data_IF_641894144702
#
_entry.id   IF_641894144702
#
_cell.length_a   1.000
_cell.length_b   1.000
_cell.length_c   1.000
_cell.angle_alpha   90.00
_cell.angle_beta   90.00
_cell.angle_gamma   90.00
#
_symmetry.space_group_name_H-M   'P 1'
#
loop_
_entity.id
_entity.type
_entity.pdbx_description
1 polymer ?
#
# COMPACT_ATOMS: atom_id res chain seq x y z
N UNK A 1 -2.22 -13.83 -38.02
CA UNK A 1 -1.20 -15.27 -37.68
C UNK A 1 -0.51 -14.79 -36.53
N UNK A 2 0.06 -16.07 -35.97
CA UNK A 2 0.71 -15.67 -34.90
C UNK A 2 2.16 -15.05 -34.60
N UNK A 3 2.64 -14.16 -35.95
CA UNK A 3 3.60 -13.57 -36.19
C UNK A 3 3.17 -11.81 -36.04
N UNK A 4 1.94 -11.99 -36.39
CA UNK A 4 1.43 -10.54 -35.72
C UNK A 4 1.50 -9.94 -34.52
N UNK A 5 1.87 -11.04 -33.55
CA UNK A 5 1.74 -10.39 -32.47
C UNK A 5 3.10 -10.75 -32.06
N UNK A 6 3.63 -11.73 -32.79
CA UNK A 6 4.92 -12.56 -31.96
C UNK A 6 6.10 -12.05 -32.90
N UNK A 7 6.28 -10.80 -33.78
CA UNK A 7 7.41 -10.60 -34.18
C UNK A 7 8.26 -9.79 -33.38
N UNK A 8 9.14 -9.27 -33.51
CA UNK A 8 10.45 -9.19 -32.85
C UNK A 8 9.99 -7.84 -32.27
N UNK A 9 9.36 -6.92 -33.57
CA UNK A 9 9.36 -5.54 -33.00
C UNK A 9 7.99 -5.48 -32.21
N UNK A 10 6.75 -6.17 -32.25
CA UNK A 10 5.70 -5.89 -30.90
C UNK A 10 6.50 -6.45 -29.41
N UNK A 11 7.38 -7.59 -29.33
CA UNK A 11 7.95 -8.24 -27.94
C UNK A 11 8.95 -7.65 -27.69
N UNK A 12 9.69 -6.78 -28.63
CA UNK A 12 10.82 -5.89 -28.47
C UNK A 12 10.03 -4.61 -27.93
N UNK A 13 9.19 -4.13 -28.62
CA UNK A 13 8.67 -2.70 -27.85
C UNK A 13 7.71 -3.06 -26.38
N UNK A 14 7.72 -4.43 -26.31
CA UNK A 14 6.82 -4.39 -24.92
C UNK A 14 8.56 -4.64 -23.76
N UNK A 15 9.32 -5.59 -24.18
CA UNK A 15 10.74 -5.37 -23.62
C UNK A 15 11.05 -3.86 -22.98
N UNK A 16 11.25 -3.40 -23.90
CA UNK A 16 11.69 -1.73 -23.92
C UNK A 16 10.99 -1.12 -23.01
N UNK A 17 9.50 -1.01 -23.35
CA UNK A 17 8.52 -0.31 -22.44
C UNK A 17 8.84 -0.73 -20.72
N UNK A 18 8.92 -2.48 -20.70
CA UNK A 18 9.20 -2.69 -19.05
C UNK A 18 10.54 -2.51 -18.90
N UNK A 19 11.62 -1.81 -19.31
CA UNK A 19 13.15 -1.66 -19.09
C UNK A 19 12.49 0.14 -18.26
N UNK A 20 11.57 0.41 -18.90
CA UNK A 20 10.99 1.66 -18.18
C UNK A 20 10.23 2.03 -17.14
N UNK A 21 9.96 0.68 -16.08
CA UNK A 21 9.32 0.24 -15.10
C UNK A 21 10.01 -0.14 -14.05
N UNK A 22 9.28 0.80 -13.09
CA UNK A 22 10.13 0.75 -11.48
C UNK A 22 10.12 -1.06 -11.37
N UNK A 23 9.74 -1.83 -11.62
CA UNK A 23 9.62 -3.50 -11.90
C UNK A 23 10.86 -3.74 -12.27
N UNK A 24 11.68 -3.41 -13.52
CA UNK A 24 12.91 -3.58 -13.81
C UNK A 24 13.71 -2.67 -13.38
N UNK A 25 14.29 -1.23 -12.98
CA UNK A 25 14.73 -0.53 -12.53
C UNK A 25 15.16 -0.48 -11.24
N UNK A 26 13.74 -0.41 -10.62
CA UNK A 26 13.71 -0.27 -9.24
C UNK A 26 14.33 -1.21 -8.26
N UNK A 27 15.24 -0.76 -7.01
CA UNK A 27 16.37 -1.13 -6.32
C UNK A 27 15.72 -2.25 -5.54
N UNK A 28 14.06 -2.23 -5.12
CA UNK A 28 13.66 -3.04 -4.13
C UNK A 28 13.50 -4.72 -3.99
N UNK A 29 13.76 -5.00 -5.48
CA UNK A 29 13.91 -6.78 -5.43
C UNK A 29 15.64 -6.91 -5.05
N UNK A 30 16.13 -6.29 -5.35
CA UNK A 30 17.54 -5.95 -5.05
C UNK A 30 17.95 -5.63 -3.59
N UNK A 31 17.52 -5.08 -2.66
CA UNK A 31 17.74 -4.66 -1.36
C UNK A 31 16.75 -5.63 -0.49
N UNK A 32 15.87 -6.86 -1.45
CA UNK A 32 15.20 -7.43 -0.78
C UNK A 32 15.46 -8.94 -0.81
N UNK A 33 16.56 -9.02 -1.65
CA UNK A 33 17.27 -10.20 -2.57
C UNK A 33 17.51 -11.39 -1.07
N UNK A 34 16.68 -12.31 -0.94
CA UNK A 34 16.75 -13.66 -0.02
C UNK A 34 16.15 -13.42 1.18
N UNK A 35 15.55 -12.72 1.57
CA UNK A 35 14.60 -12.65 2.08
C UNK A 35 13.29 -12.96 2.06
N UNK A 36 13.08 -14.19 2.55
CA UNK A 36 11.64 -14.70 2.50
C UNK A 36 10.48 -14.43 2.60
N UNK A 37 10.61 -13.50 3.78
CA UNK A 37 9.18 -12.82 3.98
C UNK A 37 9.27 -11.73 2.86
N UNK A 38 10.13 -11.05 2.05
CA UNK A 38 9.79 -10.02 1.54
C UNK A 38 9.75 -10.24 0.18
N UNK A 39 9.99 -11.25 -0.25
CA UNK A 39 10.17 -12.48 -1.71
C UNK A 39 8.82 -12.57 -2.06
N UNK A 40 7.71 -12.56 -1.55
CA UNK A 40 6.23 -13.23 -2.28
C UNK A 40 5.93 -11.69 -2.83
N UNK A 41 6.93 -10.58 -2.60
CA UNK A 41 5.96 -9.09 -3.66
C UNK A 41 7.35 -8.81 -4.02
N UNK A 42 8.70 -8.88 -3.93
CA UNK A 42 9.38 -8.36 -4.56
C UNK A 42 10.54 -8.81 -5.07
N UNK A 43 10.05 -10.27 -5.55
CA UNK A 43 11.14 -11.18 -5.84
C UNK A 43 10.01 -12.04 -7.01
N UNK A 44 10.42 -12.78 -7.85
CA UNK A 44 9.63 -13.50 -9.32
C UNK A 44 10.00 -14.98 -9.01
N UNK A 45 10.82 -15.45 -8.39
CA UNK A 45 10.47 -16.84 -7.70
C UNK A 45 9.59 -16.88 -6.75
N UNK A 46 10.09 -15.90 -5.89
CA UNK A 46 9.10 -15.58 -4.62
C UNK A 46 7.56 -15.82 -4.68
N UNK A 47 7.21 -14.54 -5.62
CA UNK A 47 5.74 -14.81 -6.34
C UNK A 47 5.34 -15.89 -6.77
N UNK A 48 6.03 -17.16 -7.57
CA UNK A 48 5.83 -17.65 -8.30
C UNK A 48 5.70 -18.81 -7.27
N UNK A 49 6.47 -19.01 -6.40
CA UNK A 49 6.39 -19.59 -5.09
C UNK A 49 4.69 -19.80 -4.19
N UNK A 50 4.89 -18.40 -4.10
CA UNK A 50 3.86 -18.48 -2.87
C UNK A 50 2.13 -18.24 -4.08
N UNK A 51 1.86 -18.43 -4.84
CA UNK A 51 1.05 -18.91 -6.24
C UNK A 51 0.92 -20.22 -6.30
N UNK A 52 2.13 -21.18 -6.86
CA UNK A 52 1.75 -22.23 -7.30
C UNK A 52 1.64 -22.99 -6.19
N UNK A 53 1.98 -22.69 -4.51
CA UNK A 53 1.68 -23.22 -3.34
C UNK A 53 0.53 -23.18 -2.56
N UNK A 54 -0.21 -21.80 -3.16
CA UNK A 54 -1.71 -21.39 -2.41
C UNK A 54 -1.00 -21.16 -1.22
N UNK A 55 0.03 -20.17 -1.36
CA UNK A 55 0.53 -20.17 0.67
C UNK A 55 -0.30 -18.70 1.17
N UNK A 56 -0.97 -19.26 2.39
CA UNK A 56 -2.26 -18.54 2.93
C UNK A 56 -1.65 -17.02 3.29
N UNK A 57 -2.80 -16.19 3.39
CA UNK A 57 -2.71 -14.91 3.94
C UNK A 57 -2.73 -14.65 5.99
N UNK A 58 -2.61 -15.94 6.38
CA UNK A 58 -3.10 -15.98 7.65
C UNK A 58 -1.41 -15.89 8.35
N UNK A 59 -2.22 -15.70 9.72
CA UNK A 59 -1.33 -16.22 10.88
C UNK A 59 -1.44 -17.62 11.80
N UNK A 60 -0.24 -17.82 11.96
CA UNK A 60 -0.11 -19.45 12.65
C UNK A 60 0.96 -19.27 13.71
N UNK A 61 0.03 -19.43 14.68
CA UNK A 61 0.80 -19.94 15.87
C UNK A 61 1.87 -21.07 16.32
N UNK A 62 2.71 -20.71 16.41
CA UNK A 62 3.91 -21.89 17.08
C UNK A 62 3.76 -22.28 18.50
N UNK A 63 3.01 -23.38 18.55
CA UNK A 63 2.46 -23.41 20.33
C UNK A 63 3.84 -23.66 21.12
N UNK A 64 5.28 -23.89 20.68
CA UNK A 64 6.52 -23.89 21.59
C UNK A 64 6.69 -22.71 22.05
N UNK A 65 6.69 -21.65 21.11
CA UNK A 65 7.41 -20.37 21.11
C UNK A 65 5.95 -19.29 21.67
N UNK A 66 4.84 -20.58 21.39
CA UNK A 66 3.73 -18.81 22.14
C UNK A 66 3.74 -17.59 21.38
N UNK A 67 4.14 -18.20 19.81
CA UNK A 67 4.63 -17.03 19.12
C UNK A 67 3.93 -17.20 18.00
N UNK A 68 2.87 -15.91 17.17
CA UNK A 68 2.75 -15.79 15.67
C UNK A 68 4.06 -15.48 14.76
N UNK A 69 3.65 -16.16 13.75
CA UNK A 69 4.04 -15.88 12.76
C UNK A 69 3.28 -15.47 11.35
N UNK A 70 3.76 -14.50 10.25
CA UNK A 70 2.69 -14.41 9.26
C UNK A 70 3.21 -15.64 8.24
N UNK A 71 2.36 -16.50 7.79
CA UNK A 71 2.26 -17.30 6.98
C UNK A 71 2.87 -17.23 5.26
N UNK A 72 2.07 -15.67 4.99
CA UNK A 72 2.58 -15.51 3.39
C UNK A 72 4.02 -15.14 3.40
N UNK A 73 4.81 -16.25 3.20
CA UNK A 73 6.36 -16.02 2.65
C UNK A 73 6.74 -17.23 2.01
N UNK A 74 7.81 -16.94 1.52
CA UNK A 74 8.41 -17.80 0.49
C UNK A 74 9.36 -18.66 1.06
N UNK A 75 10.44 -19.57 0.15
CA UNK A 75 11.06 -20.30 0.81
C UNK A 75 12.73 -19.97 1.00
N UNK A 76 13.67 -20.06 1.86
CA UNK A 76 14.84 -19.08 1.30
C UNK A 76 15.65 -19.64 0.14
N UNK A 77 14.98 -20.62 -0.49
CA UNK A 77 15.29 -21.31 -1.80
C UNK A 77 14.94 -21.09 -2.79
N UNK A 78 13.84 -19.98 -2.62
CA UNK A 78 12.99 -19.04 -3.59
C UNK A 78 12.86 -17.62 -3.89
N UNK A 79 14.02 -17.53 -2.38
CA UNK A 79 13.84 -16.08 -2.20
C UNK A 79 14.96 -15.38 -3.31
N UNK A 80 14.71 -15.48 -4.82
CA UNK A 80 15.78 -14.55 -5.49
C UNK A 80 15.28 -14.17 -6.79
N UNK A 81 16.13 -13.67 -7.68
CA UNK A 81 15.59 -13.21 -8.52
C UNK A 81 14.46 -12.11 -9.04
N UNK A 82 15.08 -11.33 -9.66
CA UNK A 82 14.20 -9.83 -10.60
C UNK A 82 13.14 -10.27 -10.96
N UNK A 83 11.89 -9.34 -10.72
CA UNK A 83 10.82 -9.02 -11.51
C UNK A 83 10.79 -8.90 -13.50
N UNK A 84 10.41 -9.86 -13.70
CA UNK A 84 10.45 -10.32 -15.03
C UNK A 84 9.41 -10.28 -16.03
N UNK A 85 8.87 -10.41 -17.11
CA UNK A 85 7.89 -11.27 -17.85
C UNK A 85 7.51 -11.88 -17.40
N UNK A 86 8.08 -13.02 -16.81
CA UNK A 86 7.75 -14.56 -16.22
C UNK A 86 6.88 -14.28 -14.37
N UNK A 87 7.07 -13.09 -14.24
CA UNK A 87 6.33 -13.38 -12.95
C UNK A 87 5.02 -12.89 -13.39
N UNK A 88 4.80 -12.13 -14.18
CA UNK A 88 3.20 -11.83 -15.00
C UNK A 88 2.79 -13.03 -15.82
N UNK A 89 3.37 -13.29 -16.62
CA UNK A 89 2.60 -14.58 -17.69
C UNK A 89 3.48 -15.39 -17.40
N UNK A 90 2.85 -17.00 -16.42
CA UNK A 90 3.71 -18.10 -16.54
C UNK A 90 4.04 -19.04 -17.37
N UNK A 91 3.73 -18.56 -18.57
CA UNK A 91 4.38 -19.98 -19.82
C UNK A 91 4.66 -19.52 -21.12
N UNK A 92 5.50 -18.50 -21.21
CA UNK A 92 5.99 -17.55 -22.08
C UNK A 92 6.97 -18.48 -22.56
N UNK A 93 7.09 -18.35 -24.30
CA UNK A 93 7.60 -19.51 -25.01
C UNK A 93 7.66 -20.74 -24.98
N UNK A 94 6.37 -21.16 -24.10
CA UNK A 94 5.68 -23.13 -23.75
C UNK A 94 5.30 -23.47 -25.06
N UNK A 95 4.43 -22.95 -25.58
CA UNK A 95 3.36 -23.26 -26.92
C UNK A 95 3.75 -22.36 -27.88
N UNK A 96 4.44 -21.07 -27.80
CA UNK A 96 4.48 -20.09 -28.94
C UNK A 96 2.98 -19.78 -29.27
N UNK A 97 2.08 -20.20 -28.24
CA UNK A 97 0.60 -19.64 -29.41
C UNK A 97 0.02 -18.65 -27.71
N UNK A 98 -1.40 -18.87 -27.77
CA UNK A 98 -2.18 -17.54 -26.86
C UNK A 98 -2.44 -18.36 -25.67
N UNK A 99 -1.92 -19.63 -25.21
CA UNK A 99 -2.05 -19.85 -23.93
C UNK A 99 -0.23 -19.51 -23.05
N UNK A 100 0.74 -19.02 -23.97
CA UNK A 100 1.97 -18.08 -23.41
C UNK A 100 1.96 -16.84 -22.86
N UNK A 101 0.89 -16.11 -22.85
CA UNK A 101 0.14 -14.90 -22.44
C UNK A 101 -0.74 -15.24 -21.08
N UNK A 102 -0.73 -16.37 -20.52
CA UNK A 102 -1.62 -16.84 -19.10
C UNK A 102 -0.91 -16.12 -18.33
N UNK A 103 -1.78 -15.11 -17.49
CA UNK A 103 -1.29 -14.73 -16.30
C UNK A 103 -0.81 -15.73 -15.04
N UNK A 104 -0.03 -15.22 -14.25
CA UNK A 104 0.45 -16.16 -13.14
C UNK A 104 -0.49 -16.63 -12.13
N UNK A 105 -1.51 -15.32 -12.10
CA UNK A 105 -2.68 -15.73 -11.27
C UNK A 105 -3.62 -14.82 -11.73
N UNK A 106 -5.35 -14.86 -11.88
CA UNK A 106 -6.10 -14.25 -11.79
C UNK A 106 -7.00 -13.96 -10.41
N UNK A 107 -6.71 -15.59 -9.44
CA UNK A 107 -7.18 -15.36 -8.70
C UNK A 107 -7.38 -14.46 -7.12
N UNK A 108 -8.54 -14.24 -6.65
CA UNK A 108 -8.84 -13.30 -5.74
C UNK A 108 -7.76 -13.29 -4.72
N UNK A 109 -7.43 -12.07 -4.26
CA UNK A 109 -6.33 -11.91 -3.13
C UNK A 109 -6.82 -11.75 -1.85
N UNK A 110 -6.61 -12.58 -0.84
CA UNK A 110 -6.84 -12.62 0.68
C UNK A 110 -5.76 -11.65 1.17
N UNK A 111 -6.26 -10.53 2.06
CA UNK A 111 -5.70 -9.76 2.11
C UNK A 111 -4.70 -9.78 3.90
N UNK A 112 -3.10 -9.62 3.53
CA UNK A 112 -2.05 -10.16 4.53
C UNK A 112 -2.48 -9.01 5.48
N UNK A 113 -2.69 -8.26 5.69
CA UNK A 113 -3.19 -7.05 6.28
C UNK A 113 -4.23 -7.08 7.38
N UNK A 114 -4.95 -8.10 6.90
CA UNK A 114 -6.50 -8.28 7.53
C UNK A 114 -6.33 -10.15 8.21
N UNK A 115 -4.88 -10.51 7.89
CA UNK A 115 -4.52 -11.88 8.30
C UNK A 115 -5.40 -12.74 6.82
N UNK A 116 -6.02 -12.07 6.18
CA UNK A 116 -6.76 -13.00 5.32
C UNK A 116 -8.25 -12.84 5.50
N UNK A 117 -8.74 -11.96 6.41
CA UNK A 117 -10.15 -11.92 6.75
C UNK A 117 -11.21 -10.84 5.40
N UNK A 118 -10.14 -10.11 5.44
CA UNK A 118 -10.96 -9.41 4.35
C UNK A 118 -10.17 -10.02 2.81
N UNK A 119 -10.97 -9.92 1.48
CA UNK A 119 -10.53 -10.20 0.27
C UNK A 119 -10.59 -9.62 -0.45
N UNK A 120 -9.80 -9.05 -1.67
CA UNK A 120 -9.75 -8.38 -2.23
C UNK A 120 -9.97 -9.10 -4.08
N UNK A 121 -11.03 -8.28 -4.85
CA UNK A 121 -11.07 -9.01 -6.08
C UNK A 121 -11.69 -8.43 -7.35
N UNK A 122 -10.99 -7.96 -8.13
CA UNK A 122 -11.69 -6.98 -9.31
C UNK A 122 -12.01 -8.02 -10.46
N UNK A 123 -13.24 -8.06 -10.52
CA UNK A 123 -13.81 -9.17 -11.45
C UNK A 123 -13.53 -8.33 -13.10
N UNK A 124 -13.90 -6.80 -13.43
CA UNK A 124 -14.02 -6.42 -14.26
C UNK A 124 -13.31 -6.92 -15.49
N UNK A 125 -11.86 -7.23 -15.15
CA UNK A 125 -11.07 -8.10 -16.66
C UNK A 125 -10.80 -9.47 -16.54
N UNK A 126 -12.15 -10.48 -15.86
CA UNK A 126 -11.83 -11.46 -15.37
C UNK A 126 -10.76 -11.57 -14.72
N UNK A 127 -10.31 -10.92 -13.05
CA UNK A 127 -9.80 -11.15 -12.27
C UNK A 127 -7.76 -11.05 -12.69
N UNK A 128 -7.69 -10.60 -13.56
CA UNK A 128 -6.42 -10.27 -14.46
C UNK A 128 -5.92 -9.04 -13.56
N UNK A 129 -6.47 -8.41 -13.17
CA UNK A 129 -6.15 -7.35 -12.24
C UNK A 129 -5.59 -7.49 -10.79
N UNK A 130 -6.23 -9.08 -10.80
CA UNK A 130 -5.64 -9.23 -9.00
C UNK A 130 -4.18 -9.66 -9.06
N UNK A 131 -3.76 -10.17 -10.07
CA UNK A 131 -2.27 -10.19 -10.73
C UNK A 131 -1.35 -8.68 -10.11
N UNK A 132 -2.31 -8.04 -10.02
CA UNK A 132 -1.13 -6.85 -9.58
C UNK A 132 -1.54 -6.64 -8.34
N UNK A 133 -2.71 -6.70 -7.90
CA UNK A 133 -3.33 -6.74 -6.34
C UNK A 133 -1.99 -7.80 -5.67
N UNK A 134 -1.75 -8.91 -5.76
CA UNK A 134 -1.13 -9.79 -5.14
C UNK A 134 -0.04 -9.30 -4.48
N UNK A 135 0.59 -8.44 -5.27
CA UNK A 135 1.83 -7.66 -4.81
C UNK A 135 1.74 -6.26 -4.21
N UNK A 136 0.46 -5.39 -4.59
CA UNK A 136 0.03 -4.44 -4.39
C UNK A 136 -1.51 -4.54 -3.95
N UNK A 137 -1.34 -5.07 -2.25
CA UNK A 137 -1.83 -5.18 -1.14
C UNK A 137 -1.08 -4.43 -0.11
N UNK A 138 -2.14 -3.65 0.97
CA UNK A 138 -1.40 -3.54 2.61
C UNK A 138 -0.79 -4.87 2.61
N UNK A 139 0.30 -4.67 3.79
CA UNK A 139 0.70 -5.47 4.57
C UNK A 139 0.71 -5.06 5.96
N UNK A 140 0.20 -6.28 7.07
CA UNK A 140 -0.16 -5.98 8.46
C UNK A 140 0.94 -5.25 9.01
N UNK A 141 0.13 -4.78 10.25
CA UNK A 141 1.42 -4.26 11.50
C UNK A 141 1.46 -5.11 12.20
N UNK A 142 2.66 -5.90 12.72
CA UNK A 142 2.55 -6.86 13.64
C UNK A 142 3.12 -6.29 15.40
N UNK A 143 2.78 -6.72 16.36
CA UNK A 143 3.16 -6.40 17.77
C UNK A 143 4.38 -6.61 17.98
N UNK A 144 5.19 -5.29 18.30
CA UNK A 144 6.88 -5.28 18.50
C UNK A 144 6.97 -4.88 20.02
N UNK A 145 6.52 -4.67 21.00
CA UNK A 145 6.85 -5.18 22.13
C UNK A 145 7.57 -5.77 22.90
N UNK A 146 8.01 -6.05 24.50
CA UNK A 146 8.53 -6.81 25.04
C UNK A 146 7.51 -8.07 25.28
N UNK A 147 5.50 -7.36 24.91
CA UNK A 147 5.03 -8.71 25.07
C UNK A 147 4.40 -9.13 24.15
N UNK A 148 5.53 -8.82 22.64
CA UNK A 148 4.71 -8.94 21.38
C UNK A 148 4.60 -10.56 21.41
N UNK A 149 3.57 -10.99 20.91
CA UNK A 149 3.31 -12.27 20.45
C UNK A 149 3.44 -12.44 19.08
N UNK A 150 3.92 -11.07 18.55
CA UNK A 150 4.13 -11.54 17.11
C UNK A 150 3.19 -11.39 15.91
N UNK A 151 1.68 -11.50 16.16
CA UNK A 151 0.51 -11.48 16.06
C UNK A 151 0.10 -10.27 15.05
N UNK A 152 -0.80 -9.90 13.99
CA UNK A 152 -1.13 -8.91 13.35
C UNK A 152 -1.99 -7.67 14.21
N UNK A 153 -1.90 -7.00 14.31
CA UNK A 153 -2.87 -5.52 15.02
C UNK A 153 -3.89 -6.12 14.93
N UNK A 154 -4.86 -6.11 16.01
CA UNK A 154 -6.25 -6.44 15.73
C UNK A 154 -6.89 -5.47 15.65
N UNK A 155 -7.10 -5.20 14.08
CA UNK A 155 -7.78 -3.90 13.69
C UNK A 155 -9.60 -3.53 13.61
N UNK A 156 -9.67 -4.69 14.11
CA UNK A 156 -11.62 -4.74 14.43
C UNK A 156 -11.59 -3.98 15.88
N UNK A 157 -10.56 -4.30 16.78
CA UNK A 157 -10.73 -3.58 18.21
C UNK A 157 -10.51 -2.16 17.94
N UNK A 158 -9.65 -1.40 16.74
CA UNK A 158 -9.32 -0.21 16.49
C UNK A 158 -10.60 0.67 16.34
N UNK A 159 -11.65 -0.06 15.81
CA UNK A 159 -13.16 0.02 15.48
C UNK A 159 -13.98 0.33 16.59
N UNK A 160 -13.93 -0.97 17.67
CA UNK A 160 -14.99 -1.30 18.08
C UNK A 160 -14.73 -0.56 19.65
N UNK A 161 -13.49 -0.43 19.66
CA UNK A 161 -13.16 0.28 20.96
C UNK A 161 -12.64 1.42 20.63
N UNK A 162 -12.94 2.53 20.62
CA UNK A 162 -12.07 3.61 20.12
C UNK A 162 -11.10 4.41 20.98
N UNK A 163 -11.33 4.35 21.98
CA UNK A 163 -11.72 4.82 23.13
C UNK A 163 -10.31 4.30 24.23
N UNK A 164 -10.01 2.93 24.12
CA UNK A 164 -9.44 2.33 24.46
C UNK A 164 -7.78 2.61 24.59
N UNK A 165 -7.14 2.66 25.36
CA UNK A 165 -5.93 3.08 25.31
C UNK A 165 -5.03 1.92 24.26
N UNK A 166 -4.02 2.74 23.29
CA UNK A 166 -3.73 1.19 22.26
C UNK A 166 -2.38 1.29 23.04
N UNK A 167 -1.55 2.63 23.24
CA UNK A 167 0.17 2.80 23.75
C UNK A 167 -0.28 3.64 24.42
N UNK A 168 0.12 3.38 25.57
CA UNK A 168 0.03 4.38 27.28
C UNK A 168 2.11 4.25 26.86
N UNK A 169 2.32 5.84 26.79
CA UNK A 169 4.04 6.13 27.45
C UNK A 169 3.72 6.81 28.65
N UNK A 170 3.09 6.23 29.72
CA UNK A 170 3.71 6.24 30.95
C UNK A 170 4.51 5.12 31.41
N UNK A 171 4.26 3.74 30.85
CA UNK A 171 5.09 2.69 30.53
C UNK A 171 6.29 1.79 29.46
N UNK A 172 6.23 3.02 28.69
CA UNK A 172 6.96 2.47 27.28
C UNK A 172 6.92 1.36 27.11
N UNK A 173 7.88 0.25 26.74
CA UNK A 173 8.14 -0.79 26.19
C UNK A 173 7.56 -1.94 27.28
N UNK A 174 7.02 -1.36 28.46
CA UNK A 174 6.44 -2.61 28.95
C UNK A 174 4.69 -2.81 29.49
N UNK A 175 4.26 -3.68 29.95
CA UNK A 175 2.89 -3.55 29.90
C UNK A 175 1.85 -2.50 29.91
N UNK A 176 0.58 -2.32 29.34
CA UNK A 176 0.12 -3.30 28.45
C UNK A 176 0.61 -2.81 27.50
N UNK A 177 1.32 -2.40 26.71
CA UNK A 177 1.63 -2.22 25.30
C UNK A 177 2.04 -3.02 24.65
N UNK A 178 1.44 -3.58 23.39
CA UNK A 178 1.52 -4.92 22.33
C UNK A 178 2.58 -4.15 21.41
N UNK A 179 2.72 -3.25 20.72
CA UNK A 179 3.31 -2.63 19.30
C UNK A 179 3.45 -1.20 20.28
N UNK A 180 5.13 -0.80 19.61
CA UNK A 180 4.97 0.47 20.00
C UNK A 180 5.28 1.27 18.92
N UNK A 181 5.13 2.83 18.91
CA UNK A 181 5.21 3.76 18.09
C UNK A 181 6.76 3.26 17.59
N UNK A 182 6.96 3.39 16.72
CA UNK A 182 8.27 4.22 15.74
C UNK A 182 8.15 4.90 14.75
N UNK A 183 9.52 4.99 13.97
CA UNK A 183 9.48 5.78 13.02
C UNK A 183 8.93 5.20 11.90
N UNK A 184 8.82 3.97 11.63
CA UNK A 184 8.12 3.08 11.03
C UNK A 184 6.96 2.24 10.90
N UNK A 185 6.25 3.61 11.92
CA UNK A 185 5.14 2.68 12.32
C UNK A 185 3.90 2.97 11.43
N UNK A 186 3.70 1.88 10.56
CA UNK A 186 3.01 2.08 9.41
C UNK A 186 2.45 0.74 9.12
N UNK A 187 1.03 0.45 8.31
CA UNK A 187 0.79 -0.61 6.82
C UNK A 187 1.81 -0.73 6.32
N UNK A 188 2.72 -1.62 6.08
CA UNK A 188 3.68 -1.54 5.17
C UNK A 188 3.24 -1.35 3.58
N UNK A 189 3.70 -0.82 2.25
CA UNK A 189 2.85 -0.25 1.33
C UNK A 189 1.86 -1.02 0.24
N UNK A 190 1.73 -0.47 -0.64
CA UNK A 190 0.89 -1.94 -1.29
C UNK A 190 -0.32 -1.49 -1.26
N UNK A 191 -1.28 -0.04 -0.59
CA UNK A 191 -2.45 -0.23 -0.25
C UNK A 191 -3.64 -0.20 -1.60
N UNK A 192 -2.91 0.20 -2.45
CA UNK A 192 -3.38 0.51 -4.21
C UNK A 192 -4.71 -0.21 -4.59
N UNK A 193 -4.48 -1.85 -4.01
CA UNK A 193 -5.20 -2.70 -4.44
C UNK A 193 -6.33 -3.00 -3.77
N UNK A 194 -6.60 -2.29 -2.45
CA UNK A 194 -6.93 -2.79 -1.29
C UNK A 194 -8.52 -1.31 -1.35
N UNK A 195 -7.41 0.18 -1.69
CA UNK A 195 -8.37 0.91 -2.07
C UNK A 195 -9.22 1.05 -3.62
N UNK A 196 -9.17 0.46 -4.20
CA UNK A 196 -9.56 0.42 -5.77
C UNK A 196 -10.70 -0.81 -5.60
N UNK A 197 -10.58 -1.65 -4.92
CA UNK A 197 -11.93 -2.49 -4.04
C UNK A 197 -12.61 -1.92 -3.33
N UNK A 198 -12.13 -0.72 -2.56
CA UNK A 198 -13.04 0.23 -1.12
C UNK A 198 -12.84 -0.84 -0.26
N UNK A 199 -11.91 -1.50 0.10
CA UNK A 199 -11.87 -1.85 1.57
C UNK A 199 -10.59 -1.85 2.31
N UNK A 200 -10.39 -2.69 3.12
CA UNK A 200 -8.89 -2.56 3.85
C UNK A 200 -8.54 -1.18 4.99
N UNK A 201 -8.60 -0.69 5.15
CA UNK A 201 -8.89 0.49 5.72
C UNK A 201 -9.67 0.55 6.89
N UNK A 202 -9.26 1.19 8.25
CA UNK A 202 -10.10 0.99 9.45
C UNK A 202 -11.65 1.92 9.04
N UNK A 203 -12.17 1.31 8.98
CA UNK A 203 -14.02 1.88 8.47
C UNK A 203 -14.22 2.31 9.97
N UNK A 204 -14.55 3.50 10.64
CA UNK A 204 -15.12 4.33 11.62
C UNK A 204 -16.37 4.36 11.11
N UNK A 205 -17.45 4.23 11.87
CA UNK A 205 -19.16 4.47 11.82
C UNK A 205 -18.66 6.00 11.78
N UNK A 206 -19.89 6.58 11.06
CA UNK A 206 -19.53 8.19 10.60
C UNK A 206 -20.75 7.97 9.96
N UNK A 207 -20.53 9.64 8.96
CA UNK A 207 -21.77 10.52 8.61
C UNK A 207 -22.24 10.32 7.15
N UNK A 208 -20.57 9.46 6.17
CA UNK A 208 -21.05 8.54 5.32
C UNK A 208 -20.71 7.04 5.17
N UNK A 209 -21.51 6.47 4.00
CA UNK A 209 -21.38 5.11 3.91
C UNK A 209 -20.73 4.90 3.08
N UNK A 210 -19.16 3.86 3.11
CA UNK A 210 -18.32 3.06 2.57
C UNK A 210 -19.22 2.54 1.29
N UNK A 211 -19.03 3.54 -0.09
CA UNK A 211 -19.31 2.86 -1.28
C UNK A 211 -18.14 3.20 -2.48
N UNK A 212 -18.21 2.10 -3.44
CA UNK A 212 -17.28 2.12 -4.57
C UNK A 212 -17.29 2.99 -5.58
N UNK A 213 -16.71 3.55 -6.07
CA UNK A 213 -16.59 4.32 -7.44
C UNK A 213 -16.73 3.55 -8.22
N UNK A 214 -17.24 3.96 -9.58
CA UNK A 214 -17.68 3.23 -10.64
C UNK A 214 -16.36 2.60 -11.80
N UNK A 215 -14.91 2.40 -11.44
CA UNK A 215 -13.98 1.96 -11.71
C UNK A 215 -13.82 0.89 -11.25
N UNK A 216 -14.08 0.11 -9.86
CA UNK A 216 -14.29 -0.86 -9.48
C UNK A 216 -14.73 -1.91 -9.93
N UNK A 217 -15.92 -1.68 -10.12
CA UNK A 217 -16.72 -2.65 -11.44
C UNK A 217 -16.53 -2.89 -12.81
N UNK A 218 -16.04 -1.48 -13.24
CA UNK A 218 -15.46 -1.40 -14.83
C UNK A 218 -14.89 -0.92 -15.75
N UNK A 219 -14.08 -1.03 -14.62
CA UNK A 219 -12.11 -0.43 -15.38
C UNK A 219 -11.20 -1.40 -14.88
N UNK A 220 -10.21 -1.47 -15.37
CA UNK A 220 -9.15 -2.46 -14.51
C UNK A 220 -7.71 -1.43 -14.60
N UNK A 221 -7.11 -2.49 -14.25
CA UNK A 221 -5.65 -1.61 -13.78
C UNK A 221 -4.99 -1.48 -14.75
N UNK A 222 -5.34 -2.41 -16.23
CA UNK A 222 -4.63 -2.69 -17.22
C UNK A 222 -5.18 -1.19 -18.48
N UNK A 223 -6.66 -0.70 -17.98
CA UNK A 223 -7.24 0.06 -18.61
C UNK A 223 -6.34 1.57 -18.61
N UNK A 224 -6.06 1.43 -17.84
CA UNK A 224 -5.28 3.26 -17.14
C UNK A 224 -3.76 2.83 -17.33
N UNK A 225 -3.24 1.90 -16.72
CA UNK A 225 -1.55 1.70 -16.53
C UNK A 225 -0.90 1.35 -17.76
N UNK A 226 -1.60 0.55 -18.38
CA UNK A 226 -0.95 -0.36 -19.70
C UNK A 226 -1.83 0.42 -20.93
N UNK A 227 -2.85 1.62 -20.97
CA UNK A 227 -3.23 2.37 -22.04
C UNK A 227 -2.25 2.52 -22.96
N UNK A 228 -2.25 3.11 -24.01
CA UNK A 228 -1.27 3.52 -25.04
C UNK A 228 -0.40 4.37 -24.57
N UNK A 229 0.74 4.08 -24.47
CA UNK A 229 1.96 5.07 -23.94
C UNK A 229 1.95 6.05 -25.00
N UNK A 230 2.10 7.25 -23.90
CA UNK A 230 2.77 8.59 -23.96
C UNK A 230 4.06 9.00 -23.28
N UNK A 231 4.79 9.08 -24.02
CA UNK A 231 6.47 9.56 -23.23
C UNK A 231 6.47 8.32 -22.54
N UNK A 232 6.85 8.61 -21.31
CA UNK A 232 7.33 7.37 -20.33
C UNK A 232 6.06 6.51 -19.47
N UNK A 233 4.69 6.97 -20.16
CA UNK A 233 3.99 6.57 -19.18
C UNK A 233 2.65 5.55 -19.97
N UNK A 234 2.44 4.57 -19.33
CA UNK A 234 1.25 3.72 -20.26
C UNK A 234 2.04 2.17 -20.59
N UNK A 235 1.79 1.22 -21.25
CA UNK A 235 2.21 0.10 -21.97
C UNK A 235 2.45 -0.66 -20.62
N UNK A 236 3.79 -1.48 -20.80
CA UNK A 236 4.44 -2.15 -19.84
C UNK A 236 5.61 -1.47 -18.99
N UNK A 237 5.16 -0.03 -18.61
CA UNK A 237 5.78 0.98 -17.78
C UNK A 237 4.88 0.94 -16.63
N UNK A 238 3.51 0.85 -16.70
CA UNK A 238 2.88 0.83 -15.54
C UNK A 238 2.60 2.04 -14.73
N UNK A 239 3.13 3.02 -15.39
CA UNK A 239 2.90 4.28 -15.22
C UNK A 239 1.86 4.90 -15.85
N UNK A 240 1.40 5.38 -14.89
CA UNK A 240 -0.52 6.32 -15.60
C UNK A 240 -0.44 7.60 -15.54
N UNK A 241 0.88 8.19 -14.53
CA UNK A 241 1.20 9.56 -14.47
C UNK A 241 1.24 10.49 -15.90
N UNK A 242 0.04 11.24 -15.57
CA UNK A 242 0.35 12.34 -16.91
C UNK A 242 -0.09 11.77 -18.43
N UNK A 243 -0.51 10.79 -18.21
CA UNK A 243 -1.27 10.10 -19.24
C UNK A 243 -2.10 9.43 -19.04
N UNK A 244 -3.28 10.00 -20.09
CA UNK A 244 -4.81 10.30 -20.01
C UNK A 244 -5.51 9.44 -21.32
N UNK A 245 -4.57 8.48 -21.80
CA UNK A 245 -5.19 8.03 -23.15
C UNK A 245 -6.46 6.66 -22.70
N UNK A 246 -5.89 6.12 -21.10
CA UNK A 246 -7.13 5.18 -20.91
C UNK A 246 -8.44 5.93 -20.20
N UNK A 247 -8.54 7.11 -19.95
CA UNK A 247 -9.53 7.56 -19.65
C UNK A 247 -10.55 7.79 -20.79
N UNK A 248 -9.49 8.32 -21.76
CA UNK A 248 -10.32 9.05 -23.12
C UNK A 248 -10.30 8.01 -24.25
N UNK A 249 -10.93 7.11 -23.61
CA UNK A 249 -11.21 6.29 -24.78
C UNK A 249 -13.22 6.10 -24.89
N UNK A 250 -13.71 5.99 -26.13
CA UNK A 250 -15.20 6.23 -26.34
C UNK A 250 -15.93 5.00 -25.00
N UNK A 251 -15.78 4.41 -24.44
CA UNK A 251 -16.74 3.35 -24.09
C UNK A 251 -16.06 4.01 -22.78
N UNK A 252 -15.09 4.85 -22.23
CA UNK A 252 -15.51 5.76 -20.86
C UNK A 252 -15.91 6.78 -21.11
N UNK A 253 -14.61 8.05 -20.74
CA UNK A 253 -15.48 9.71 -20.67
C UNK A 253 -15.06 10.16 -22.44
N UNK A 254 -14.96 9.55 -23.35
CA UNK A 254 -15.10 9.95 -24.25
C UNK A 254 -13.79 10.57 -25.01
N UNK A 255 -13.55 10.88 -26.20
CA UNK A 255 -12.09 11.50 -26.44
C UNK A 255 -11.59 12.43 -25.73
N UNK A 256 -10.89 13.03 -25.50
CA UNK A 256 -10.16 14.48 -25.14
C UNK A 256 -11.15 14.79 -24.01
N UNK A 257 -11.92 14.78 -23.27
CA UNK A 257 -12.92 14.64 -21.87
C UNK A 257 -12.25 14.77 -21.10
N UNK A 258 -10.85 13.79 -20.67
CA UNK A 258 -10.07 14.35 -19.63
C UNK A 258 -8.72 14.60 -19.18
N UNK A 259 -8.63 15.31 -18.37
CA UNK A 259 -7.01 16.14 -18.99
C UNK A 259 -6.54 16.72 -16.90
N UNK A 260 -5.53 16.67 -17.25
CA UNK A 260 -5.07 17.31 -15.86
C UNK A 260 -4.96 18.63 -15.44
N UNK A 261 -6.27 19.37 -16.07
CA UNK A 261 -6.84 20.34 -15.56
C UNK A 261 -8.32 20.08 -15.61
N UNK A 262 -8.86 19.17 -15.86
CA UNK A 262 -10.42 18.59 -15.59
C UNK A 262 -10.63 19.06 -14.15
N UNK A 263 -11.82 20.00 -13.66
CA UNK A 263 -12.62 19.85 -13.03
C UNK A 263 -13.21 18.60 -12.45
N UNK A 264 -14.30 18.46 -13.01
CA UNK A 264 -14.91 17.52 -12.75
C UNK A 264 -14.51 15.79 -12.16
N UNK A 265 -13.51 15.72 -13.27
CA UNK A 265 -13.24 14.10 -12.82
C UNK A 265 -11.79 14.09 -12.81
N UNK A 266 -11.40 15.72 -12.37
CA UNK A 266 -9.81 15.30 -12.07
C UNK A 266 -9.43 16.21 -10.68
N UNK A 267 -9.08 17.63 -10.98
CA UNK A 267 -8.78 18.66 -10.30
C UNK A 267 -9.82 18.21 -9.07
N UNK A 268 -10.92 18.77 -8.84
CA UNK A 268 -11.94 19.00 -7.61
C UNK A 268 -12.26 17.64 -7.05
N UNK A 269 -12.30 16.13 -7.45
CA UNK A 269 -11.70 14.64 -6.46
C UNK A 269 -10.78 14.84 -5.56
N UNK A 270 -9.14 15.17 -6.43
CA UNK A 270 -8.12 15.01 -5.97
C UNK A 270 -7.92 16.16 -4.55
N UNK A 271 -8.40 17.69 -5.00
CA UNK A 271 -8.18 18.44 -3.91
C UNK A 271 -9.19 18.26 -2.94
N UNK A 272 -10.65 17.56 -2.94
CA UNK A 272 -10.96 17.32 -1.90
C UNK A 272 -10.46 16.24 -1.01
N UNK A 273 -9.78 15.10 -1.61
CA UNK A 273 -9.02 14.08 -0.77
C UNK A 273 -7.81 14.97 -0.07
N UNK A 274 -7.14 15.77 -0.60
CA UNK A 274 -6.02 16.26 -0.35
C UNK A 274 -6.54 17.47 1.27
N UNK A 275 -7.47 18.23 0.93
CA UNK A 275 -8.10 18.77 2.13
C UNK A 275 -8.42 17.78 3.33
N UNK A 276 -8.93 17.13 3.01
CA UNK A 276 -9.13 16.07 4.05
C UNK A 276 -8.26 15.29 4.77
N UNK A 277 -6.75 14.67 3.60
CA UNK A 277 -5.78 14.53 4.27
C UNK A 277 -5.54 15.68 5.25
N UNK A 278 -5.00 17.10 4.88
CA UNK A 278 -4.60 18.14 5.28
C UNK A 278 -5.47 18.04 6.93
N UNK A 279 -6.45 18.23 6.81
CA UNK A 279 -7.42 17.71 8.27
C UNK A 279 -7.06 17.41 9.10
N UNK A 280 -7.15 15.98 8.70
CA UNK A 280 -6.53 14.05 9.22
C UNK A 280 -5.21 14.96 9.73
N UNK A 281 -4.05 15.11 9.09
CA UNK A 281 -2.65 15.49 9.59
C UNK A 281 -2.80 16.51 10.87
N UNK A 282 -3.80 17.74 10.40
CA UNK A 282 -4.07 18.62 11.66
C UNK A 282 -4.04 17.96 13.48
N UNK A 283 -5.59 17.09 13.38
CA UNK A 283 -6.06 16.58 14.14
C UNK A 283 -4.79 15.13 14.43
N UNK A 284 -4.56 14.98 13.64
CA UNK A 284 -2.94 13.80 14.76
C UNK A 284 -2.22 14.68 14.96
N UNK A 285 -1.61 15.36 14.48
CA UNK A 285 -0.67 16.29 15.23
C UNK A 285 -0.73 16.98 16.37
N UNK A 286 -2.76 17.13 16.44
CA UNK A 286 -2.99 18.41 17.69
C UNK A 286 -2.56 17.28 19.18
N UNK A 287 -2.70 15.71 18.90
CA UNK A 287 -2.05 15.02 19.77
C UNK A 287 -0.63 15.11 20.20
N UNK A 288 0.37 15.40 19.55
CA UNK A 288 1.76 16.08 20.37
C UNK A 288 1.80 17.07 21.00
N UNK A 289 0.54 18.03 21.23
CA UNK A 289 0.36 18.57 21.98
C UNK A 289 1.66 20.15 22.44
N UNK A 290 1.35 20.47 20.65
CA UNK A 290 2.46 21.74 20.11
C UNK A 290 3.38 21.36 19.18
N UNK A 291 3.65 20.06 19.50
CA UNK A 291 4.59 19.27 18.22
C UNK A 291 4.27 18.19 17.50
N UNK A 292 4.49 18.40 16.20
CA UNK A 292 4.10 17.49 15.04
C UNK A 292 4.15 16.07 15.61
N UNK A 293 3.66 15.13 15.68
CA UNK A 293 3.63 13.61 15.97
C UNK A 293 3.58 12.92 14.19
N UNK A 294 3.59 13.34 13.01
CA UNK A 294 3.46 12.98 11.78
C UNK A 294 4.90 13.69 10.97
N UNK A 295 6.37 12.77 10.80
CA UNK A 295 7.22 13.31 9.84
C UNK A 295 7.18 13.92 9.00
N UNK A 296 8.14 15.21 8.85
CA UNK A 296 7.77 15.81 7.37
C UNK A 296 9.05 15.45 6.61
N UNK A 297 8.82 16.01 5.58
CA UNK A 297 10.22 15.89 4.84
C UNK A 297 9.95 16.45 3.15
N UNK A 298 10.65 17.29 3.23
CA UNK A 298 9.87 18.68 1.93
C UNK A 298 10.55 17.83 0.35
N UNK A 299 11.85 16.83 0.98
CA UNK A 299 12.42 16.48 -0.59
C UNK A 299 12.07 15.04 -1.18
N UNK A 300 11.68 15.95 -2.44
CA UNK A 300 11.07 14.51 -3.33
C UNK A 300 11.51 13.11 -3.37
N UNK A 301 12.92 13.48 -3.23
CA UNK A 301 13.78 11.71 -3.55
C UNK A 301 13.57 11.47 -2.15
N UNK A 302 13.86 11.70 -1.23
CA UNK A 302 13.26 11.19 0.61
C UNK A 302 12.15 11.19 0.31
N UNK A 303 10.83 11.84 0.04
CA UNK A 303 9.78 11.84 0.31
C UNK A 303 8.52 10.99 -1.27
N UNK A 304 8.27 10.20 -1.19
CA UNK A 304 7.51 10.04 -2.29
C UNK A 304 5.93 10.74 -2.64
N UNK A 305 5.71 11.22 -1.52
CA UNK A 305 4.99 11.79 -1.52
C UNK A 305 4.61 13.68 -1.23
N UNK A 306 6.00 13.94 -1.62
CA UNK A 306 6.37 15.33 -1.46
C UNK A 306 5.37 16.18 -2.22
N UNK A 307 4.55 16.94 -1.95
CA UNK A 307 3.25 18.50 -2.43
C UNK A 307 2.13 17.60 -2.35
N UNK A 308 2.08 16.47 -2.04
CA UNK A 308 0.62 15.47 -1.47
C UNK A 308 0.09 16.14 -0.54
N UNK A 309 0.52 16.74 0.47
CA UNK A 309 0.12 17.45 1.61
C UNK A 309 0.79 19.01 2.05
N UNK A 310 0.21 19.67 2.85
CA UNK A 310 0.86 21.33 2.97
C UNK A 310 1.93 20.94 3.67
N UNK A 311 2.33 19.97 4.75
CA UNK A 311 2.99 19.99 5.71
C UNK A 311 4.00 19.02 4.92
N UNK A 312 3.80 18.70 4.09
CA UNK A 312 4.68 17.39 3.11
C UNK A 312 5.15 15.94 4.02
N UNK A 313 4.10 15.62 4.76
CA UNK A 313 3.90 14.41 5.38
C UNK A 313 4.18 13.16 4.51
N UNK A 314 5.32 12.57 5.22
CA UNK A 314 5.67 11.22 4.28
C UNK A 314 4.86 9.77 5.08
N UNK A 315 3.39 10.19 5.76
CA UNK A 315 3.08 9.33 6.60
C UNK A 315 4.11 8.14 7.22
N UNK A 316 4.99 8.85 7.72
CA UNK A 316 5.85 7.91 8.90
C UNK A 316 5.67 9.20 10.28
N UNK A 317 5.84 8.58 11.23
CA UNK A 317 5.63 8.98 13.37
C UNK A 317 7.46 10.09 12.72
N UNK A 318 7.36 11.06 14.03
CA UNK A 318 8.74 11.66 13.93
C UNK A 318 9.15 11.38 15.20
N UNK A 319 9.42 10.10 15.24
CA UNK A 319 10.10 9.53 15.69
C UNK A 319 11.45 9.28 15.94
N UNK A 320 13.06 9.26 17.13
CA UNK A 320 14.08 9.28 16.95
C UNK A 320 14.20 7.37 16.65
N UNK A 321 15.07 7.62 15.24
CA UNK A 321 15.79 6.57 14.58
C UNK A 321 17.08 6.59 14.05
N UNK A 322 18.32 6.46 14.42
CA UNK A 322 19.41 6.68 14.68
C UNK A 322 20.16 6.54 13.11
N UNK A 323 19.05 5.91 12.77
CA UNK A 323 19.57 5.62 10.68
C UNK A 323 18.82 6.42 9.72
N UNK A 324 17.37 6.60 10.13
CA UNK A 324 16.35 7.14 9.51
C UNK A 324 15.82 8.24 9.40
N UNK A 325 15.75 8.56 10.80
CA UNK A 325 14.90 10.07 11.51
C UNK A 325 16.00 10.30 12.41
N UNK A 326 16.95 10.68 12.26
CA UNK A 326 18.41 10.93 13.32
C UNK A 326 18.12 12.16 13.98
N UNK A 327 17.33 13.04 13.92
CA UNK A 327 16.99 14.25 14.20
C UNK A 327 15.73 14.15 14.78
N UNK A 328 14.78 13.02 14.82
CA UNK A 328 13.21 12.80 15.38
C UNK A 328 12.83 13.47 16.57
N UNK A 329 11.74 14.54 16.68
CA UNK A 329 11.52 14.74 17.63
C UNK A 329 11.63 13.82 19.19
N UNK A 330 10.10 12.96 18.91
CA UNK A 330 9.94 12.41 19.78
C UNK A 330 11.22 11.29 20.34
N UNK A 331 10.89 10.34 21.63
CA UNK A 331 11.33 9.37 22.10
C UNK A 331 11.29 8.09 21.12
N UNK A 332 11.56 7.23 20.51
CA UNK A 332 11.44 5.62 20.64
C UNK A 332 11.44 5.12 21.65
N UNK A 333 10.45 4.48 21.62
CA UNK A 333 9.84 3.40 23.01
C UNK A 333 10.67 2.31 23.70
N UNK A 334 11.34 1.35 21.98
CA UNK A 334 11.99 0.85 21.71
C UNK A 334 13.18 0.60 21.87
N UNK A 335 14.19 2.07 22.10
CA UNK A 335 15.33 2.48 22.06
C UNK A 335 15.67 3.11 23.36
N UNK A 336 17.02 2.95 23.77
CA UNK A 336 17.53 3.30 25.54
C UNK A 336 18.84 3.72 25.32
N UNK A 337 18.78 4.14 24.12
CA UNK A 337 20.52 5.23 23.54
C UNK A 337 20.14 6.47 24.76
N UNK A 338 21.15 7.20 25.05
CA UNK A 338 21.45 8.43 25.67
C UNK A 338 20.83 9.43 24.60
N UNK A 339 21.08 9.73 23.76
CA UNK A 339 20.54 9.87 22.21
C UNK A 339 18.93 10.61 22.35
N UNK A 340 18.27 8.76 22.25
CA UNK A 340 16.90 8.75 22.22
C UNK A 340 16.48 9.18 23.84
N UNK A 341 17.57 9.06 24.88
CA UNK A 341 16.29 9.36 26.38
C UNK A 341 16.47 10.64 26.44
N UNK A 342 17.12 11.67 25.99
CA UNK A 342 16.83 13.12 26.00
C UNK A 342 15.57 13.56 24.98
N UNK A 343 15.00 12.78 24.21
CA UNK A 343 14.09 12.84 23.45
C UNK A 343 12.89 12.83 24.60
N UNK A 344 11.91 14.59 23.94
CA UNK A 344 10.27 14.19 25.01
C UNK A 344 9.79 12.77 24.39
N UNK A 345 9.00 12.62 25.43
CA UNK A 345 8.20 10.94 25.18
C UNK A 345 6.96 11.17 24.28
N UNK A 346 7.13 10.27 23.55
CA UNK A 346 5.62 10.49 22.28
C UNK A 346 4.38 9.88 23.53
N UNK A 347 3.42 10.88 22.50
CA UNK A 347 1.99 10.69 23.62
C UNK A 347 1.53 9.17 23.60
N UNK A 348 0.76 9.34 24.31
CA UNK A 348 -0.19 7.95 24.63
C UNK A 348 -1.21 8.32 23.52
N UNK A 349 -1.09 7.04 22.91
CA UNK A 349 -2.53 6.89 21.83
C UNK A 349 -4.10 5.84 22.21
N UNK A 350 -4.75 6.45 21.63
CA UNK A 350 -6.10 5.36 21.32
C UNK A 350 -6.36 4.90 20.19
N UNK A 351 -7.46 3.57 20.47
CA UNK A 351 -7.20 3.18 19.04
C UNK A 351 -8.13 3.89 18.27
N UNK A 352 -9.01 4.68 17.92
CA UNK A 352 -9.00 6.00 17.36
C UNK A 352 -7.78 6.35 16.64
N UNK A 353 -7.07 7.15 17.59
CA UNK A 353 -5.98 7.70 16.73
C UNK A 353 -4.92 6.85 16.13
N UNK A 354 -4.44 5.59 16.70
CA UNK A 354 -3.56 4.62 15.74
C UNK A 354 -4.80 4.59 14.42
N UNK A 355 -5.77 4.27 14.12
CA UNK A 355 -6.65 4.36 13.15
C UNK A 355 -6.91 4.85 12.37
N UNK A 356 -6.69 5.96 13.00
CA UNK A 356 -6.26 7.72 11.95
C UNK A 356 -5.04 7.30 11.61
N UNK A 357 -3.96 7.60 12.33
CA UNK A 357 -2.85 7.35 11.55
C UNK A 357 -2.70 6.48 10.46
N UNK A 358 -3.56 5.29 10.43
CA UNK A 358 -3.25 3.95 9.92
C UNK A 358 -4.26 4.73 8.58
N UNK A 359 -5.12 5.26 8.32
CA UNK A 359 -6.47 5.62 7.52
C UNK A 359 -5.19 7.28 6.88
N UNK A 360 -4.38 7.60 7.66
CA UNK A 360 -3.72 9.18 6.81
C UNK A 360 -2.69 8.56 5.69
N UNK A 361 -2.09 7.60 6.23
CA UNK A 361 -0.97 6.45 5.44
C UNK A 361 -1.67 5.91 4.64
N UNK A 362 -2.49 5.36 4.79
CA UNK A 362 -2.92 4.52 3.81
C UNK A 362 -3.74 5.25 2.41
N UNK A 363 -4.66 6.52 2.78
CA UNK A 363 -4.96 7.64 2.07
C UNK A 363 -3.69 8.13 1.33
N UNK A 364 -2.63 8.72 1.74
CA UNK A 364 -1.63 8.73 1.62
C UNK A 364 -0.96 8.19 0.30
N UNK A 365 -0.51 6.96 0.79
CA UNK A 365 0.25 6.15 0.00
C UNK A 365 -0.26 5.20 -0.87
N UNK A 366 -1.41 5.62 -1.40
CA UNK A 366 -2.10 5.38 -2.72
C UNK A 366 -1.75 5.93 -3.88
N UNK A 367 -1.42 7.03 -3.86
CA UNK A 367 -0.70 8.52 -4.77
C UNK A 367 -1.91 8.69 -6.03
N UNK A 368 -3.11 8.51 -6.35
CA UNK A 368 -3.94 9.02 -6.68
C UNK A 368 -4.96 10.05 -6.43
N UNK A 369 -4.82 10.27 -4.84
CA UNK A 369 -5.45 11.14 -4.33
C UNK A 369 -7.28 11.05 -4.59
N UNK A 370 -7.77 9.48 -4.48
CA UNK A 370 -9.01 9.25 -4.81
C UNK A 370 -9.43 9.29 -6.57
N UNK A 371 -8.56 9.04 -7.52
CA UNK A 371 -8.91 8.55 -8.81
C UNK A 371 -9.32 7.07 -8.12
N UNK A 372 -8.44 6.20 -7.64
CA UNK A 372 -8.65 4.77 -8.04
C UNK A 372 -10.05 4.28 -7.25
N UNK A 373 -10.38 5.24 -6.45
CA UNK A 373 -11.97 5.16 -5.73
C UNK A 373 -12.19 6.77 -4.64
N UNK A 374 -12.75 7.42 -5.53
CA UNK A 374 -13.09 8.86 -4.61
C UNK A 374 -14.20 8.13 -3.47
N UNK A 375 -15.13 7.63 -3.62
CA UNK A 375 -16.37 7.51 -2.52
C UNK A 375 -15.78 6.98 -1.79
N UNK A 376 -15.03 5.29 -1.67
CA UNK A 376 -14.49 5.04 -0.46
C UNK A 376 -13.79 6.00 0.61
N UNK A 377 -12.63 6.70 -0.57
CA UNK A 377 -11.14 7.07 0.46
C UNK A 377 -12.10 8.67 0.81
N UNK A 378 -12.69 9.27 0.08
CA UNK A 378 -13.62 10.36 0.82
C UNK A 378 -14.39 10.01 2.22
N UNK A 379 -15.15 8.77 2.06
CA UNK A 379 -15.72 8.23 3.35
C UNK A 379 -14.86 7.87 4.41
N UNK A 380 -14.01 7.36 3.69
CA UNK A 380 -12.93 6.82 4.88
C UNK A 380 -11.94 8.39 5.86
N UNK A 381 -11.59 9.30 4.87
CA UNK A 381 -11.12 10.40 5.51
C UNK A 381 -11.82 11.24 6.63
N UNK A 382 -13.55 11.47 5.87
CA UNK A 382 -14.62 12.06 6.49
C UNK A 382 -14.98 11.24 7.82
N UNK A 383 -15.14 10.27 8.00
CA UNK A 383 -15.46 9.42 9.00
C UNK A 383 -14.48 9.06 10.57
N UNK A 384 -13.69 9.53 9.58
CA UNK A 384 -11.99 8.74 10.89
C UNK A 384 -11.66 10.76 11.42
N UNK A 385 -11.86 11.75 10.58
CA UNK A 385 -11.84 12.69 10.95
C UNK A 385 -12.52 12.93 11.91
N UNK A 386 -14.12 13.04 11.89
CA UNK A 386 -15.10 12.90 12.99
C UNK A 386 -15.11 12.02 14.47
N UNK A 387 -14.05 11.11 13.75
CA UNK A 387 -14.42 10.08 15.19
C UNK A 387 -12.77 10.39 16.05
N UNK A 388 -11.90 11.53 15.71
CA UNK A 388 -10.93 12.19 16.54
C UNK A 388 -11.39 13.35 17.03
#
# INVERSE_FOLDING_TARGET
>A
TCGECHNPATVTEKATQFELSKHYYGEAAFEEAGNATCAPCHESEGFKYVIKNNIPATFALNTTTNKYSNSYVATSSTAYGDITCNTCHSSLHTTYGTADWAFTTTAAVPMTMWAGAKTINLPADNGKSNLCVRCHQPRPMTTSSTLSDGNVVDYADLVANPTKVYYDSAVGNAAPNKHLPSYRFHVHYGVVGAVCAGMGGIEFAGAETYTNSYHTNNASCTDCHMAAMSGRAGGHTFVAKGNFNGCNTTDCHGAGTVSSSNATYWTTPRSNITTLLNQLASKINDIGGGHNILHSESDPELNLWAGATTGNFDGYLDIYDASANPNGYWRNPGNTSATNMAKPKFPSLTNAQVGAIINFQFALREYSKGIHNYKYIHALLVNTIAML
#
